data_IF_780655397604
#
_entry.id   IF_780655397604
#
_cell.length_a   1.000
_cell.length_b   1.000
_cell.length_c   1.000
_cell.angle_alpha   90.00
_cell.angle_beta   90.00
_cell.angle_gamma   90.00
#
_symmetry.space_group_name_H-M   'P 1'
#
loop_
_entity.id
_entity.type
_entity.pdbx_description
1 polymer ?
2 polymer ?
3 non-polymer ?
4 water ?
#
# COMPACT_ATOMS: atom_id res chain seq x y z
N UNK A 1 22.75 18.37 -2.89
CA UNK A 1 24.12 18.60 -2.34
C UNK A 1 24.85 19.76 -3.02
N UNK A 2 25.93 20.23 -2.39
CA UNK A 2 26.69 21.36 -2.93
C UNK A 2 27.53 21.01 -4.18
N UNK A 3 28.07 19.79 -4.24
CA UNK A 3 28.78 19.31 -5.44
C UNK A 3 27.93 19.50 -6.68
N UNK A 4 26.71 18.95 -6.69
CA UNK A 4 25.85 19.03 -7.87
C UNK A 4 25.33 20.43 -8.12
N UNK A 5 25.19 21.21 -7.05
CA UNK A 5 24.79 22.61 -7.12
C UNK A 5 25.84 23.41 -7.92
N UNK A 6 27.09 22.95 -7.80
CA UNK A 6 28.21 23.52 -8.55
C UNK A 6 28.25 23.08 -10.02
N UNK A 7 27.93 21.81 -10.30
CA UNK A 7 27.83 21.36 -11.69
C UNK A 7 26.78 22.20 -12.41
N UNK A 8 25.69 22.50 -11.69
CA UNK A 8 24.56 23.25 -12.26
C UNK A 8 25.00 24.69 -12.59
N UNK A 9 25.72 25.28 -11.65
CA UNK A 9 26.35 26.59 -11.81
C UNK A 9 27.27 26.60 -13.05
N UNK A 10 28.18 25.63 -13.15
CA UNK A 10 29.07 25.51 -14.33
C UNK A 10 28.34 25.37 -15.67
N UNK A 11 27.24 24.61 -15.68
CA UNK A 11 26.43 24.46 -16.89
C UNK A 11 25.75 25.77 -17.29
N UNK A 12 25.18 26.46 -16.32
CA UNK A 12 24.59 27.79 -16.53
C UNK A 12 25.64 28.75 -17.15
N UNK A 13 26.82 28.83 -16.54
CA UNK A 13 27.81 29.84 -16.92
C UNK A 13 28.33 29.62 -18.32
N UNK A 14 28.22 28.39 -18.81
CA UNK A 14 28.49 28.10 -20.23
C UNK A 14 27.74 29.02 -21.19
N UNK A 15 26.52 29.40 -20.82
CA UNK A 15 25.69 30.20 -21.68
C UNK A 15 25.61 31.66 -21.25
N UNK A 16 26.41 32.01 -20.26
CA UNK A 16 26.50 33.41 -19.85
C UNK A 16 27.94 33.91 -19.91
N UNK A 17 28.56 33.86 -21.07
CA UNK A 17 29.99 34.20 -21.14
C UNK A 17 30.22 35.68 -20.90
N UNK A 18 29.19 36.50 -21.07
CA UNK A 18 29.32 37.95 -20.86
C UNK A 18 29.04 38.35 -19.40
N UNK A 19 28.64 37.39 -18.57
CA UNK A 19 28.53 37.68 -17.14
C UNK A 19 27.38 38.61 -16.79
N UNK A 20 26.26 38.46 -17.49
CA UNK A 20 25.05 39.25 -17.19
C UNK A 20 24.22 38.65 -16.06
N UNK A 21 24.47 37.38 -15.74
CA UNK A 21 23.64 36.70 -14.74
C UNK A 21 22.34 36.14 -15.29
N UNK A 22 22.19 36.17 -16.62
CA UNK A 22 21.03 35.57 -17.25
C UNK A 22 21.51 34.84 -18.49
N UNK A 23 20.73 33.85 -18.92
CA UNK A 23 21.01 33.17 -20.19
C UNK A 23 19.70 33.13 -20.99
N UNK A 24 19.80 33.00 -22.32
CA UNK A 24 18.61 32.88 -23.15
C UNK A 24 17.87 31.57 -22.80
N UNK A 25 16.56 31.68 -22.62
CA UNK A 25 15.78 30.53 -22.27
C UNK A 25 15.87 29.47 -23.40
N UNK A 26 16.13 29.92 -24.62
CA UNK A 26 16.27 29.01 -25.74
C UNK A 26 17.42 28.00 -25.61
N UNK A 27 18.38 28.31 -24.73
CA UNK A 27 19.51 27.41 -24.44
C UNK A 27 19.15 26.25 -23.46
N UNK A 28 17.92 26.23 -22.98
CA UNK A 28 17.54 25.22 -21.94
C UNK A 28 17.87 23.79 -22.32
N UNK A 29 17.57 23.40 -23.57
CA UNK A 29 17.79 22.03 -24.04
C UNK A 29 19.27 21.68 -23.93
N UNK A 30 20.14 22.59 -24.39
CA UNK A 30 21.58 22.28 -24.45
C UNK A 30 22.16 22.28 -23.02
N UNK A 31 21.69 23.19 -22.18
CA UNK A 31 22.08 23.24 -20.76
C UNK A 31 21.67 21.96 -19.99
N UNK A 32 20.44 21.51 -20.20
CA UNK A 32 19.98 20.22 -19.64
C UNK A 32 20.80 19.05 -20.17
N UNK A 33 21.10 19.07 -21.46
CA UNK A 33 21.94 18.05 -22.07
C UNK A 33 23.31 18.02 -21.36
N UNK A 34 23.88 19.20 -21.13
CA UNK A 34 25.17 19.31 -20.44
C UNK A 34 25.12 18.62 -19.11
N UNK A 35 23.94 18.65 -18.48
CA UNK A 35 23.79 18.07 -17.15
C UNK A 35 23.40 16.58 -17.21
N UNK A 36 23.24 16.06 -18.42
CA UNK A 36 22.95 14.62 -18.65
C UNK A 36 21.46 14.25 -18.77
N UNK A 37 20.61 15.25 -19.06
CA UNK A 37 19.19 15.05 -19.31
C UNK A 37 18.92 15.10 -20.80
N UNK A 38 17.97 14.29 -21.27
CA UNK A 38 17.61 14.35 -22.69
C UNK A 38 16.10 14.55 -22.75
N UNK A 39 15.65 15.80 -22.47
CA UNK A 39 14.23 16.07 -22.33
C UNK A 39 13.54 15.95 -23.70
N UNK A 40 12.29 15.51 -23.72
CA UNK A 40 11.58 15.41 -25.00
C UNK A 40 11.03 16.80 -25.40
N UNK A 41 10.63 16.95 -26.66
CA UNK A 41 10.06 18.21 -27.17
C UNK A 41 8.94 18.78 -26.28
N UNK A 42 7.99 17.93 -25.90
CA UNK A 42 6.89 18.32 -25.01
C UNK A 42 7.35 18.84 -23.63
N UNK A 43 8.41 18.24 -23.10
CA UNK A 43 9.00 18.65 -21.81
C UNK A 43 9.64 20.04 -21.92
N UNK A 44 10.44 20.23 -22.97
CA UNK A 44 11.04 21.53 -23.23
C UNK A 44 9.96 22.62 -23.38
N UNK A 45 8.96 22.39 -24.23
CA UNK A 45 7.87 23.35 -24.40
C UNK A 45 7.29 23.74 -23.06
N UNK A 46 6.95 22.73 -22.27
CA UNK A 46 6.37 22.96 -20.94
C UNK A 46 7.27 23.75 -19.99
N UNK A 47 8.54 23.33 -19.85
CA UNK A 47 9.49 24.02 -18.97
C UNK A 47 9.72 25.46 -19.37
N UNK A 48 9.93 25.72 -20.65
CA UNK A 48 10.16 27.09 -21.09
C UNK A 48 8.96 27.96 -20.74
N UNK A 49 7.76 27.43 -20.95
CA UNK A 49 6.58 28.21 -20.59
C UNK A 49 6.59 28.46 -19.08
N UNK A 50 6.93 27.43 -18.30
CA UNK A 50 6.92 27.48 -16.83
C UNK A 50 8.00 28.44 -16.32
N UNK A 51 9.19 28.36 -16.92
CA UNK A 51 10.34 29.14 -16.45
C UNK A 51 10.21 30.60 -16.82
N UNK A 52 9.55 30.87 -17.94
CA UNK A 52 9.47 32.23 -18.44
C UNK A 52 8.03 32.70 -18.59
N UNK A 53 7.30 32.64 -17.48
CA UNK A 53 5.88 33.05 -17.40
C UNK A 53 5.63 34.51 -17.70
N UNK A 54 6.68 35.33 -17.60
CA UNK A 54 6.58 36.76 -17.95
C UNK A 54 6.93 37.03 -19.40
N UNK A 55 7.49 36.03 -20.08
CA UNK A 55 7.82 36.16 -21.50
C UNK A 55 9.02 37.02 -21.87
N UNK A 56 10.02 37.08 -20.97
CA UNK A 56 11.25 37.87 -21.23
C UNK A 56 12.29 37.24 -22.14
N UNK A 57 12.24 35.91 -22.29
CA UNK A 57 13.20 35.22 -23.12
C UNK A 57 14.52 34.94 -22.40
N UNK A 58 14.61 35.33 -21.13
CA UNK A 58 15.83 35.12 -20.34
C UNK A 58 15.52 34.43 -19.03
N UNK A 59 16.51 33.71 -18.49
CA UNK A 59 16.39 33.11 -17.16
C UNK A 59 17.60 33.38 -16.31
N UNK A 60 17.38 33.50 -15.00
CA UNK A 60 18.49 33.75 -14.09
C UNK A 60 18.92 32.45 -13.44
N UNK A 61 20.03 32.50 -12.70
CA UNK A 61 20.54 31.27 -12.10
C UNK A 61 19.58 30.63 -11.09
N UNK A 62 19.01 31.43 -10.19
CA UNK A 62 18.08 30.88 -9.18
C UNK A 62 16.95 30.09 -9.81
N UNK A 63 16.43 30.60 -10.92
CA UNK A 63 15.39 29.87 -11.66
C UNK A 63 15.87 28.58 -12.35
N UNK A 64 17.03 28.67 -13.02
CA UNK A 64 17.70 27.47 -13.54
C UNK A 64 17.94 26.44 -12.45
N UNK A 65 18.49 26.88 -11.31
CA UNK A 65 18.75 25.94 -10.21
C UNK A 65 17.47 25.30 -9.72
N UNK A 66 16.40 26.10 -9.64
CA UNK A 66 15.11 25.54 -9.19
C UNK A 66 14.60 24.46 -10.12
N UNK A 67 14.61 24.73 -11.42
CA UNK A 67 14.13 23.76 -12.39
C UNK A 67 15.00 22.49 -12.42
N UNK A 68 16.31 22.67 -12.42
CA UNK A 68 17.24 21.53 -12.41
C UNK A 68 17.16 20.67 -11.15
N UNK A 69 16.92 21.29 -9.99
CA UNK A 69 16.74 20.45 -8.80
C UNK A 69 15.53 19.54 -8.94
N UNK A 70 14.46 20.10 -9.53
CA UNK A 70 13.21 19.41 -9.73
C UNK A 70 13.39 18.27 -10.74
N UNK A 71 14.07 18.56 -11.84
CA UNK A 71 14.35 17.54 -12.86
C UNK A 71 15.24 16.41 -12.34
N UNK A 72 16.21 16.76 -11.49
CA UNK A 72 17.05 15.75 -10.85
C UNK A 72 16.28 14.82 -9.93
N UNK A 73 15.37 15.39 -9.16
CA UNK A 73 14.59 14.60 -8.23
C UNK A 73 13.58 13.77 -9.01
N UNK A 74 12.99 14.35 -10.06
CA UNK A 74 12.08 13.61 -10.93
C UNK A 74 12.77 12.42 -11.60
N UNK A 75 14.02 12.63 -12.00
CA UNK A 75 14.84 11.61 -12.65
C UNK A 75 15.18 10.44 -11.71
N UNK A 76 15.63 10.78 -10.50
CA UNK A 76 15.91 9.80 -9.45
C UNK A 76 14.71 8.91 -9.15
N UNK A 77 13.53 9.50 -9.00
CA UNK A 77 12.35 8.67 -8.76
C UNK A 77 11.92 7.85 -9.97
N UNK A 78 11.98 8.44 -11.17
CA UNK A 78 11.69 7.67 -12.37
C UNK A 78 12.58 6.41 -12.43
N UNK A 79 13.87 6.58 -12.18
CA UNK A 79 14.82 5.47 -12.24
C UNK A 79 14.52 4.42 -11.18
N UNK A 80 14.08 4.87 -10.01
CA UNK A 80 13.71 3.91 -8.95
C UNK A 80 12.44 3.15 -9.32
N UNK A 81 11.46 3.88 -9.88
CA UNK A 81 10.20 3.27 -10.37
C UNK A 81 10.54 2.22 -11.43
N UNK A 82 11.47 2.54 -12.32
CA UNK A 82 11.77 1.58 -13.39
C UNK A 82 12.59 0.39 -12.86
N UNK A 83 13.26 0.60 -11.72
CA UNK A 83 13.93 -0.50 -11.02
C UNK A 83 12.84 -1.48 -10.54
N UNK A 84 11.75 -0.94 -10.02
CA UNK A 84 10.65 -1.79 -9.58
C UNK A 84 10.01 -2.44 -10.79
N UNK A 85 9.89 -1.72 -11.89
CA UNK A 85 9.24 -2.30 -13.07
C UNK A 85 10.00 -3.57 -13.47
N UNK A 86 11.34 -3.45 -13.46
CA UNK A 86 12.18 -4.58 -13.89
C UNK A 86 12.05 -5.75 -12.93
N UNK A 87 11.82 -5.42 -11.66
CA UNK A 87 11.52 -6.46 -10.66
C UNK A 87 10.19 -7.16 -10.90
N UNK A 88 9.19 -6.47 -11.46
CA UNK A 88 7.97 -7.19 -11.87
C UNK A 88 8.24 -7.99 -13.17
N UNK A 89 8.78 -7.29 -14.15
CA UNK A 89 9.02 -7.85 -15.49
C UNK A 89 10.26 -8.76 -15.47
N UNK A 90 10.25 -9.88 -14.73
CA UNK A 90 11.49 -10.65 -14.55
C UNK A 90 11.82 -11.52 -15.75
N UNK A 91 10.83 -11.72 -16.62
CA UNK A 91 11.04 -12.38 -17.93
C UNK A 91 11.50 -11.42 -19.04
N UNK A 92 11.68 -10.15 -18.67
CA UNK A 92 12.23 -9.14 -19.57
C UNK A 92 11.46 -9.06 -20.91
N UNK A 93 10.13 -9.07 -20.83
CA UNK A 93 9.31 -9.04 -22.04
C UNK A 93 9.03 -7.59 -22.35
N UNK A 94 9.33 -6.73 -21.38
CA UNK A 94 9.14 -5.27 -21.48
C UNK A 94 7.76 -4.80 -21.07
N UNK A 95 6.93 -5.72 -20.57
CA UNK A 95 5.57 -5.42 -20.09
C UNK A 95 5.35 -6.23 -18.85
N UNK A 96 4.60 -5.66 -17.91
CA UNK A 96 4.18 -6.46 -16.77
C UNK A 96 2.89 -7.18 -17.15
N UNK A 97 2.96 -8.50 -17.15
CA UNK A 97 1.81 -9.38 -17.46
C UNK A 97 1.09 -9.75 -16.17
N UNK A 98 -0.10 -10.30 -16.33
CA UNK A 98 -0.83 -10.91 -15.23
C UNK A 98 0.04 -11.94 -14.50
N UNK A 99 0.78 -12.74 -15.25
CA UNK A 99 1.72 -13.70 -14.65
C UNK A 99 2.78 -13.09 -13.69
N UNK A 100 3.42 -12.02 -14.19
CA UNK A 100 4.41 -11.25 -13.43
C UNK A 100 3.76 -10.76 -12.14
N UNK A 101 2.57 -10.18 -12.26
CA UNK A 101 1.89 -9.61 -11.06
C UNK A 101 1.53 -10.66 -10.03
N UNK A 102 0.98 -11.77 -10.51
CA UNK A 102 0.65 -12.90 -9.64
C UNK A 102 1.86 -13.45 -8.88
N UNK A 103 2.96 -13.64 -9.60
CA UNK A 103 4.23 -14.08 -9.04
C UNK A 103 4.71 -13.13 -7.93
N UNK A 104 4.74 -11.84 -8.22
CA UNK A 104 5.13 -10.84 -7.22
C UNK A 104 4.23 -10.88 -5.97
N UNK A 105 2.91 -10.84 -6.18
CA UNK A 105 1.99 -10.94 -5.02
C UNK A 105 2.27 -12.19 -4.18
N UNK A 106 2.46 -13.33 -4.82
CA UNK A 106 2.80 -14.55 -4.07
C UNK A 106 4.12 -14.45 -3.30
N UNK A 107 5.18 -14.08 -3.99
CA UNK A 107 6.49 -13.91 -3.36
C UNK A 107 6.50 -12.94 -2.16
N UNK A 108 5.66 -11.90 -2.22
CA UNK A 108 5.54 -10.87 -1.17
C UNK A 108 4.48 -11.20 -0.09
N UNK A 109 3.78 -12.32 -0.27
CA UNK A 109 2.80 -12.79 0.71
C UNK A 109 1.49 -12.01 0.75
N UNK A 110 1.12 -11.42 -0.38
CA UNK A 110 -0.15 -10.76 -0.52
C UNK A 110 -1.09 -11.70 -1.23
N UNK A 111 -2.14 -12.09 -0.52
CA UNK A 111 -3.16 -13.00 -1.04
C UNK A 111 -4.19 -12.23 -1.87
N UNK A 112 -3.95 -12.16 -3.16
CA UNK A 112 -4.88 -11.55 -4.08
C UNK A 112 -5.51 -12.64 -4.92
N UNK A 113 -6.81 -12.55 -5.15
CA UNK A 113 -7.50 -13.50 -5.98
C UNK A 113 -7.19 -13.16 -7.43
N UNK A 114 -7.48 -14.08 -8.35
CA UNK A 114 -7.29 -13.75 -9.77
C UNK A 114 -8.13 -12.55 -10.16
N UNK A 115 -9.34 -12.43 -9.63
CA UNK A 115 -10.16 -11.24 -9.88
C UNK A 115 -9.50 -9.93 -9.42
N UNK A 116 -8.89 -9.93 -8.24
CA UNK A 116 -8.22 -8.73 -7.76
C UNK A 116 -6.95 -8.40 -8.57
N UNK A 117 -6.23 -9.43 -8.99
CA UNK A 117 -5.04 -9.24 -9.82
C UNK A 117 -5.47 -8.71 -11.19
N UNK A 118 -6.53 -9.28 -11.75
CA UNK A 118 -7.05 -8.76 -13.03
C UNK A 118 -7.50 -7.29 -12.90
N UNK A 119 -8.13 -6.95 -11.78
CA UNK A 119 -8.53 -5.55 -11.53
C UNK A 119 -7.31 -4.62 -11.60
N UNK A 120 -6.19 -5.07 -11.05
CA UNK A 120 -4.95 -4.26 -11.06
C UNK A 120 -4.41 -4.06 -12.49
N UNK A 121 -4.39 -5.12 -13.28
CA UNK A 121 -4.02 -4.99 -14.69
C UNK A 121 -4.95 -3.98 -15.41
N UNK A 122 -6.25 -4.17 -15.27
CA UNK A 122 -7.22 -3.25 -15.92
C UNK A 122 -7.04 -1.78 -15.51
N UNK A 123 -6.81 -1.54 -14.21
CA UNK A 123 -6.55 -0.18 -13.69
C UNK A 123 -5.34 0.47 -14.36
N UNK A 124 -4.27 -0.29 -14.58
CA UNK A 124 -3.05 0.27 -15.13
C UNK A 124 -3.05 0.28 -16.65
N UNK A 125 -3.78 -0.65 -17.25
CA UNK A 125 -3.75 -0.88 -18.71
C UNK A 125 -4.59 0.15 -19.49
N UNK A 126 -4.06 1.35 -19.59
CA UNK A 126 -4.73 2.47 -20.27
C UNK A 126 -4.86 2.29 -21.77
N UNK A 127 -3.84 1.71 -22.40
CA UNK A 127 -3.88 1.52 -23.86
C UNK A 127 -4.68 0.29 -24.30
N UNK A 128 -5.11 -0.56 -23.36
CA UNK A 128 -6.02 -1.66 -23.74
C UNK A 128 -5.37 -2.89 -24.34
N UNK A 129 -4.05 -3.02 -24.19
CA UNK A 129 -3.36 -4.17 -24.75
C UNK A 129 -3.25 -5.34 -23.80
N UNK A 130 -3.86 -5.25 -22.61
CA UNK A 130 -3.86 -6.37 -21.63
C UNK A 130 -2.60 -6.58 -20.79
N UNK A 131 -1.65 -5.65 -20.87
CA UNK A 131 -0.44 -5.74 -20.07
C UNK A 131 -0.05 -4.34 -19.73
N UNK A 132 0.99 -4.22 -18.90
CA UNK A 132 1.36 -2.91 -18.34
C UNK A 132 2.73 -2.47 -18.80
N UNK A 133 2.74 -1.37 -19.56
CA UNK A 133 3.96 -0.79 -20.11
C UNK A 133 4.69 0.07 -19.05
N UNK A 134 5.94 0.41 -19.34
CA UNK A 134 6.66 1.31 -18.45
C UNK A 134 5.91 2.65 -18.26
N UNK A 135 5.38 3.20 -19.35
CA UNK A 135 4.61 4.44 -19.26
C UNK A 135 3.38 4.29 -18.37
N UNK A 136 2.65 3.18 -18.52
CA UNK A 136 1.50 2.92 -17.67
C UNK A 136 1.91 2.71 -16.22
N UNK A 137 3.02 2.02 -16.01
CA UNK A 137 3.47 1.76 -14.65
C UNK A 137 3.90 3.07 -14.00
N UNK A 138 4.70 3.85 -14.72
CA UNK A 138 5.10 5.21 -14.28
C UNK A 138 3.88 6.04 -13.88
N UNK A 139 2.89 6.10 -14.77
CA UNK A 139 1.62 6.77 -14.46
C UNK A 139 0.99 6.33 -13.14
N UNK A 140 0.75 5.03 -13.02
CA UNK A 140 0.02 4.48 -11.91
C UNK A 140 0.83 4.62 -10.60
N UNK A 141 2.15 4.80 -10.72
CA UNK A 141 3.03 4.98 -9.56
C UNK A 141 3.10 6.43 -9.12
N UNK A 142 3.23 7.32 -10.10
CA UNK A 142 3.29 8.77 -9.89
C UNK A 142 1.87 9.31 -9.90
N UNK A 143 1.14 9.12 -8.80
CA UNK A 143 -0.22 9.68 -8.66
C UNK A 143 -0.65 9.95 -7.21
N UNK B 1 -8.05 -26.70 5.41
CA UNK B 1 -7.13 -27.65 6.12
C UNK B 1 -7.92 -28.81 6.73
N UNK B 2 -7.34 -30.01 6.63
CA UNK B 2 -8.02 -31.23 7.06
C UNK B 2 -7.92 -31.47 8.58
N UNK B 3 -6.75 -31.16 9.15
CA UNK B 3 -6.53 -31.26 10.60
C UNK B 3 -7.43 -30.31 11.40
N UNK B 4 -7.63 -29.09 10.87
CA UNK B 4 -8.51 -28.11 11.53
C UNK B 4 -9.97 -28.50 11.45
N UNK B 5 -10.36 -29.04 10.29
CA UNK B 5 -11.69 -29.58 10.06
C UNK B 5 -11.99 -30.72 11.04
N UNK B 6 -11.01 -31.61 11.26
CA UNK B 6 -11.09 -32.71 12.24
C UNK B 6 -11.29 -32.17 13.66
N UNK B 7 -10.53 -31.12 14.02
CA UNK B 7 -10.65 -30.54 15.34
C UNK B 7 -12.07 -29.97 15.55
N UNK B 8 -12.59 -29.35 14.51
CA UNK B 8 -13.96 -28.80 14.56
C UNK B 8 -14.99 -29.93 14.72
N UNK B 9 -14.79 -31.04 14.02
CA UNK B 9 -15.71 -32.21 14.16
C UNK B 9 -15.66 -32.72 15.61
N UNK B 10 -14.47 -32.80 16.16
CA UNK B 10 -14.32 -33.28 17.52
C UNK B 10 -14.99 -32.39 18.54
N UNK B 11 -14.93 -31.08 18.33
CA UNK B 11 -15.62 -30.15 19.24
C UNK B 11 -17.14 -30.29 19.12
N UNK B 12 -17.64 -30.41 17.90
CA UNK B 12 -19.07 -30.62 17.68
C UNK B 12 -19.51 -31.90 18.43
N UNK B 13 -18.78 -32.99 18.21
CA UNK B 13 -19.16 -34.30 18.76
C UNK B 13 -19.23 -34.35 20.30
N UNK B 14 -18.48 -33.49 20.97
CA UNK B 14 -18.62 -33.32 22.43
C UNK B 14 -20.04 -33.07 22.86
N UNK B 15 -20.82 -32.36 22.04
CA UNK B 15 -22.15 -32.00 22.40
C UNK B 15 -23.21 -32.84 21.73
N UNK B 16 -22.76 -33.90 21.03
CA UNK B 16 -23.71 -34.81 20.41
C UNK B 16 -23.42 -36.24 20.85
N UNK B 17 -23.52 -36.48 22.16
CA UNK B 17 -23.07 -37.79 22.67
C UNK B 17 -23.99 -38.88 22.19
N UNK B 18 -25.24 -38.53 21.87
CA UNK B 18 -26.25 -39.51 21.45
C UNK B 18 -26.21 -39.79 19.93
N UNK B 19 -25.37 -39.05 19.20
CA UNK B 19 -25.17 -39.35 17.78
C UNK B 19 -26.38 -39.03 16.90
N UNK B 20 -27.07 -37.94 17.25
CA UNK B 20 -28.21 -37.45 16.47
C UNK B 20 -27.82 -36.62 15.25
N UNK B 21 -26.55 -36.24 15.14
CA UNK B 21 -26.10 -35.36 14.04
C UNK B 21 -26.41 -33.89 14.25
N UNK B 22 -26.94 -33.53 15.42
CA UNK B 22 -27.23 -32.15 15.72
C UNK B 22 -26.81 -31.87 17.15
N UNK B 23 -26.50 -30.61 17.43
CA UNK B 23 -26.28 -30.20 18.80
C UNK B 23 -27.18 -28.99 19.11
N UNK B 24 -27.47 -28.76 20.40
CA UNK B 24 -28.30 -27.60 20.79
C UNK B 24 -27.53 -26.30 20.47
N UNK B 25 -28.19 -25.35 19.79
CA UNK B 25 -27.53 -24.08 19.46
C UNK B 25 -27.04 -23.36 20.73
N UNK B 26 -27.66 -23.66 21.87
CA UNK B 26 -27.24 -23.03 23.13
C UNK B 26 -25.84 -23.45 23.59
N UNK B 27 -25.32 -24.56 23.04
CA UNK B 27 -23.96 -25.00 23.32
C UNK B 27 -22.88 -24.21 22.53
N UNK B 28 -23.29 -23.25 21.72
CA UNK B 28 -22.33 -22.58 20.80
C UNK B 28 -21.14 -21.96 21.54
N UNK B 29 -21.43 -21.27 22.63
CA UNK B 29 -20.39 -20.57 23.41
C UNK B 29 -19.32 -21.57 23.89
N UNK B 30 -19.76 -22.69 24.49
CA UNK B 30 -18.81 -23.68 24.99
C UNK B 30 -18.08 -24.37 23.84
N UNK B 31 -18.80 -24.67 22.73
CA UNK B 31 -18.17 -25.27 21.55
C UNK B 31 -17.07 -24.35 20.98
N UNK B 32 -17.37 -23.05 20.95
CA UNK B 32 -16.43 -22.08 20.43
C UNK B 32 -15.22 -21.98 21.36
N UNK B 33 -15.48 -21.96 22.67
CA UNK B 33 -14.42 -21.97 23.67
C UNK B 33 -13.47 -23.15 23.47
N UNK B 34 -14.04 -24.35 23.30
CA UNK B 34 -13.24 -25.58 23.04
C UNK B 34 -12.27 -25.37 21.89
N UNK B 35 -12.69 -24.59 20.90
CA UNK B 35 -11.89 -24.33 19.72
C UNK B 35 -10.96 -23.12 19.89
N UNK B 36 -10.97 -22.49 21.07
CA UNK B 36 -10.02 -21.41 21.44
C UNK B 36 -10.51 -19.99 21.19
N UNK B 37 -11.82 -19.84 20.93
CA UNK B 37 -12.46 -18.52 20.83
C UNK B 37 -13.01 -18.10 22.19
N UNK B 38 -13.14 -16.79 22.42
CA UNK B 38 -13.92 -16.32 23.57
C UNK B 38 -14.84 -15.22 23.06
N UNK B 39 -15.96 -15.65 22.48
CA UNK B 39 -16.85 -14.71 21.85
C UNK B 39 -17.55 -13.84 22.91
N UNK B 40 -17.78 -12.58 22.59
CA UNK B 40 -18.48 -11.70 23.50
C UNK B 40 -20.01 -11.97 23.41
N UNK B 41 -20.73 -11.52 24.43
CA UNK B 41 -22.21 -11.65 24.49
C UNK B 41 -22.91 -11.25 23.18
N UNK B 42 -22.59 -10.07 22.65
CA UNK B 42 -23.22 -9.59 21.42
C UNK B 42 -22.94 -10.47 20.22
N UNK B 43 -21.72 -11.01 20.17
CA UNK B 43 -21.32 -11.95 19.13
C UNK B 43 -22.10 -13.27 19.17
N UNK B 44 -22.25 -13.85 20.36
CA UNK B 44 -23.09 -15.04 20.53
C UNK B 44 -24.54 -14.75 20.10
N UNK B 45 -25.14 -13.68 20.63
CA UNK B 45 -26.50 -13.28 20.24
C UNK B 45 -26.67 -13.25 18.72
N UNK B 46 -25.78 -12.52 18.05
CA UNK B 46 -25.82 -12.44 16.58
C UNK B 46 -25.62 -13.79 15.87
N UNK B 47 -24.65 -14.61 16.31
CA UNK B 47 -24.41 -15.91 15.67
C UNK B 47 -25.57 -16.86 15.81
N UNK B 48 -26.14 -16.96 17.01
CA UNK B 48 -27.25 -17.86 17.24
C UNK B 48 -28.40 -17.45 16.34
N UNK B 49 -28.63 -16.15 16.25
CA UNK B 49 -29.72 -15.68 15.38
C UNK B 49 -29.44 -16.08 13.92
N UNK B 50 -28.16 -16.00 13.52
CA UNK B 50 -27.78 -16.27 12.13
C UNK B 50 -27.80 -17.76 11.82
N UNK B 51 -27.36 -18.58 12.76
CA UNK B 51 -27.29 -20.03 12.59
C UNK B 51 -28.65 -20.70 12.55
N UNK B 52 -29.54 -20.20 13.38
CA UNK B 52 -30.82 -20.85 13.56
C UNK B 52 -31.95 -19.93 13.10
N UNK B 53 -31.86 -19.44 11.85
CA UNK B 53 -32.90 -18.54 11.28
C UNK B 53 -34.31 -19.11 11.23
N UNK B 54 -34.41 -20.44 11.30
CA UNK B 54 -35.72 -21.10 11.36
C UNK B 54 -36.22 -21.29 12.78
N UNK B 55 -35.35 -21.04 13.76
CA UNK B 55 -35.72 -21.11 15.19
C UNK B 55 -35.93 -22.47 15.84
N UNK B 56 -35.29 -23.50 15.28
CA UNK B 56 -35.44 -24.88 15.79
C UNK B 56 -34.73 -25.22 17.10
N UNK B 57 -33.69 -24.45 17.44
CA UNK B 57 -32.95 -24.72 18.68
C UNK B 57 -31.75 -25.63 18.47
N UNK B 58 -31.60 -26.10 17.23
CA UNK B 58 -30.59 -27.11 16.89
C UNK B 58 -29.70 -26.70 15.72
N UNK B 59 -28.47 -27.22 15.69
CA UNK B 59 -27.60 -27.04 14.53
C UNK B 59 -26.93 -28.33 14.10
N UNK B 60 -26.67 -28.47 12.80
CA UNK B 60 -26.02 -29.69 12.31
C UNK B 60 -24.54 -29.39 12.10
N UNK B 61 -23.79 -30.42 11.76
CA UNK B 61 -22.37 -30.23 11.64
C UNK B 61 -21.98 -29.29 10.50
N UNK B 62 -22.62 -29.43 9.33
CA UNK B 62 -22.32 -28.53 8.20
C UNK B 62 -22.51 -27.06 8.56
N UNK B 63 -23.62 -26.72 9.24
CA UNK B 63 -23.84 -25.35 9.79
C UNK B 63 -22.67 -24.91 10.70
N UNK B 64 -22.36 -25.77 11.66
CA UNK B 64 -21.28 -25.51 12.63
C UNK B 64 -19.95 -25.32 11.92
N UNK B 65 -19.62 -26.19 10.96
CA UNK B 65 -18.35 -26.07 10.23
C UNK B 65 -18.29 -24.76 9.43
N UNK B 66 -19.41 -24.39 8.83
CA UNK B 66 -19.43 -23.13 8.07
C UNK B 66 -19.15 -21.93 8.98
N UNK B 67 -19.85 -21.86 10.12
CA UNK B 67 -19.62 -20.74 11.02
C UNK B 67 -18.20 -20.73 11.62
N UNK B 68 -17.69 -21.90 12.00
CA UNK B 68 -16.34 -21.97 12.58
C UNK B 68 -15.27 -21.62 11.55
N UNK B 69 -15.48 -22.00 10.30
CA UNK B 69 -14.55 -21.58 9.23
C UNK B 69 -14.53 -20.05 9.11
N UNK B 70 -15.72 -19.45 9.08
CA UNK B 70 -15.85 -18.00 9.05
C UNK B 70 -15.10 -17.37 10.23
N UNK B 71 -15.37 -17.87 11.43
CA UNK B 71 -14.79 -17.28 12.64
C UNK B 71 -13.28 -17.40 12.69
N UNK B 72 -12.76 -18.52 12.21
CA UNK B 72 -11.33 -18.72 12.12
C UNK B 72 -10.68 -17.74 11.15
N UNK B 73 -11.31 -17.55 9.99
CA UNK B 73 -10.83 -16.55 9.01
C UNK B 73 -10.84 -15.16 9.62
N UNK B 74 -11.94 -14.83 10.29
CA UNK B 74 -12.07 -13.53 10.95
C UNK B 74 -11.05 -13.32 12.05
N UNK B 75 -10.71 -14.38 12.77
CA UNK B 75 -9.71 -14.30 13.83
C UNK B 75 -8.32 -14.05 13.27
N UNK B 76 -8.01 -14.75 12.19
CA UNK B 76 -6.72 -14.59 11.52
C UNK B 76 -6.56 -13.15 11.02
N UNK B 77 -7.62 -12.63 10.39
CA UNK B 77 -7.64 -11.24 9.87
C UNK B 77 -7.48 -10.25 11.04
N UNK B 78 -8.23 -10.49 12.10
CA UNK B 78 -8.08 -9.63 13.28
C UNK B 78 -6.64 -9.62 13.80
N UNK B 79 -6.04 -10.79 13.91
CA UNK B 79 -4.68 -10.86 14.49
C UNK B 79 -3.67 -10.15 13.62
N UNK B 80 -3.89 -10.23 12.32
CA UNK B 80 -3.01 -9.56 11.37
C UNK B 80 -3.16 -8.05 11.48
N UNK B 81 -4.41 -7.59 11.62
CA UNK B 81 -4.67 -6.17 11.74
C UNK B 81 -4.03 -5.67 13.02
N UNK B 82 -4.15 -6.45 14.08
CA UNK B 82 -3.57 -6.04 15.36
C UNK B 82 -2.05 -6.03 15.32
N UNK B 83 -1.46 -6.87 14.48
CA UNK B 83 -0.03 -6.85 14.31
C UNK B 83 0.40 -5.52 13.65
N UNK B 84 -0.40 -5.09 12.68
CA UNK B 84 -0.17 -3.80 12.03
C UNK B 84 -0.37 -2.65 13.02
N UNK B 85 -1.41 -2.72 13.85
CA UNK B 85 -1.61 -1.64 14.84
C UNK B 85 -0.32 -1.45 15.64
N UNK B 86 0.25 -2.57 16.12
CA UNK B 86 1.44 -2.51 16.97
C UNK B 86 2.63 -1.90 16.25
N UNK B 87 2.68 -2.15 14.93
CA UNK B 87 3.71 -1.54 14.08
C UNK B 87 3.53 -0.04 13.95
N UNK B 88 2.30 0.47 14.04
CA UNK B 88 2.09 1.93 14.13
C UNK B 88 2.44 2.45 15.53
N UNK B 89 1.87 1.78 16.52
CA UNK B 89 2.00 2.16 17.94
C UNK B 89 3.37 1.68 18.53
N UNK B 90 4.48 2.21 17.98
CA UNK B 90 5.79 1.67 18.37
C UNK B 90 6.18 2.10 19.76
N UNK B 91 5.51 3.14 20.28
CA UNK B 91 5.73 3.59 21.66
C UNK B 91 4.87 2.84 22.69
N UNK B 92 4.04 1.92 22.22
CA UNK B 92 3.18 1.10 23.07
C UNK B 92 2.27 1.92 23.98
N UNK B 93 1.66 2.98 23.43
CA UNK B 93 0.79 3.83 24.26
C UNK B 93 -0.65 3.29 24.19
N UNK B 94 -0.85 2.29 23.34
CA UNK B 94 -2.14 1.66 23.11
C UNK B 94 -3.05 2.38 22.13
N UNK B 95 -2.51 3.43 21.50
CA UNK B 95 -3.25 4.27 20.58
C UNK B 95 -2.32 4.72 19.50
N UNK B 96 -2.87 4.84 18.30
CA UNK B 96 -2.09 5.40 17.21
C UNK B 96 -2.25 6.91 17.23
N UNK B 97 -1.16 7.62 17.50
CA UNK B 97 -1.15 9.10 17.55
C UNK B 97 -0.80 9.66 16.19
N UNK B 98 -1.00 10.96 16.00
CA UNK B 98 -0.53 11.69 14.84
C UNK B 98 0.97 11.45 14.68
N UNK B 99 1.72 11.50 15.79
CA UNK B 99 3.18 11.21 15.72
C UNK B 99 3.53 9.83 15.06
N UNK B 100 2.88 8.76 15.56
CA UNK B 100 3.04 7.39 15.00
C UNK B 100 2.70 7.37 13.50
N UNK B 101 1.57 7.96 13.15
CA UNK B 101 1.13 7.96 11.73
C UNK B 101 2.10 8.73 10.83
N UNK B 102 2.61 9.86 11.31
CA UNK B 102 3.55 10.67 10.53
C UNK B 102 4.82 9.88 10.30
N UNK B 103 5.29 9.22 11.36
CA UNK B 103 6.53 8.39 11.37
C UNK B 103 6.43 7.24 10.36
N UNK B 104 5.33 6.50 10.43
CA UNK B 104 5.02 5.44 9.45
C UNK B 104 5.06 5.92 7.98
N UNK B 105 4.27 6.96 7.72
CA UNK B 105 4.14 7.52 6.36
C UNK B 105 5.48 7.93 5.79
N UNK B 106 6.27 8.60 6.63
CA UNK B 106 7.64 8.98 6.27
C UNK B 106 8.49 7.73 6.02
N UNK B 107 8.47 6.77 6.95
CA UNK B 107 9.24 5.53 6.81
C UNK B 107 8.89 4.79 5.52
N UNK B 108 7.62 4.81 5.12
CA UNK B 108 7.18 4.09 3.93
C UNK B 108 7.25 4.95 2.67
N UNK B 109 7.99 6.06 2.76
CA UNK B 109 8.25 6.92 1.61
C UNK B 109 6.97 7.56 1.09
N UNK B 110 5.99 7.71 1.96
CA UNK B 110 4.73 8.30 1.56
C UNK B 110 4.71 9.75 1.99
N UNK B 111 4.58 10.64 1.00
CA UNK B 111 4.65 12.06 1.26
C UNK B 111 3.26 12.65 1.55
N UNK B 112 2.98 12.89 2.83
CA UNK B 112 1.70 13.42 3.25
C UNK B 112 1.93 14.67 4.10
N UNK B 113 1.12 15.69 3.83
CA UNK B 113 1.16 16.93 4.58
C UNK B 113 0.53 16.67 5.96
N UNK B 114 0.75 17.58 6.91
CA UNK B 114 0.12 17.43 8.24
C UNK B 114 -1.39 17.45 8.13
N UNK B 115 -1.91 18.23 7.17
CA UNK B 115 -3.35 18.33 6.95
C UNK B 115 -3.92 17.02 6.45
N UNK B 116 -3.15 16.33 5.61
CA UNK B 116 -3.52 15.02 5.10
C UNK B 116 -3.39 13.91 6.16
N UNK B 117 -2.38 14.02 7.02
CA UNK B 117 -2.25 13.09 8.13
C UNK B 117 -3.32 13.33 9.20
N UNK B 118 -3.64 14.60 9.46
CA UNK B 118 -4.70 14.91 10.42
C UNK B 118 -6.06 14.41 9.93
N UNK B 119 -6.23 14.46 8.61
CA UNK B 119 -7.46 13.99 8.00
C UNK B 119 -7.61 12.48 8.22
N UNK B 120 -6.52 11.73 8.15
CA UNK B 120 -6.58 10.27 8.41
C UNK B 120 -6.94 9.96 9.89
N UNK B 121 -6.36 10.71 10.82
CA UNK B 121 -6.69 10.58 12.23
C UNK B 121 -8.19 10.84 12.47
N UNK B 122 -8.69 11.96 11.97
CA UNK B 122 -10.11 12.33 12.07
C UNK B 122 -11.08 11.30 11.50
N UNK B 123 -10.74 10.76 10.33
CA UNK B 123 -11.49 9.67 9.68
C UNK B 123 -11.60 8.44 10.57
N UNK B 124 -10.50 8.06 11.22
CA UNK B 124 -10.52 6.87 12.07
C UNK B 124 -11.04 7.16 13.47
N UNK B 125 -10.84 8.41 13.93
CA UNK B 125 -11.17 8.82 15.30
C UNK B 125 -12.68 9.04 15.57
N UNK B 126 -13.39 7.92 15.60
CA UNK B 126 -14.82 7.88 15.87
C UNK B 126 -15.22 8.38 17.26
N UNK B 127 -14.44 8.07 18.28
CA UNK B 127 -14.82 8.44 19.64
C UNK B 127 -14.43 9.89 20.01
N UNK B 128 -13.62 10.54 19.16
CA UNK B 128 -13.32 11.98 19.29
C UNK B 128 -12.26 12.32 20.34
N UNK B 129 -11.41 11.35 20.69
CA UNK B 129 -10.32 11.57 21.67
C UNK B 129 -9.00 11.97 21.04
N UNK B 130 -8.97 12.09 19.71
CA UNK B 130 -7.79 12.63 18.96
C UNK B 130 -6.71 11.60 18.61
N UNK B 131 -6.99 10.33 18.85
CA UNK B 131 -6.06 9.30 18.43
C UNK B 131 -6.83 8.06 18.10
N UNK B 132 -6.13 7.01 17.67
CA UNK B 132 -6.85 5.89 17.04
C UNK B 132 -6.68 4.63 17.89
N UNK B 133 -7.80 4.10 18.38
CA UNK B 133 -7.80 2.92 19.27
C UNK B 133 -7.76 1.65 18.40
N UNK B 134 -7.53 0.50 19.05
CA UNK B 134 -7.57 -0.76 18.35
C UNK B 134 -8.93 -0.97 17.66
N UNK B 135 -10.01 -0.68 18.38
CA UNK B 135 -11.35 -0.82 17.79
C UNK B 135 -11.55 0.07 16.57
N UNK B 136 -11.09 1.32 16.66
CA UNK B 136 -11.19 2.27 15.54
C UNK B 136 -10.36 1.79 14.36
N UNK B 137 -9.17 1.28 14.65
CA UNK B 137 -8.29 0.78 13.60
C UNK B 137 -8.91 -0.47 12.97
N UNK B 138 -9.42 -1.36 13.81
CA UNK B 138 -10.12 -2.54 13.29
C UNK B 138 -11.23 -2.13 12.33
N UNK B 139 -12.03 -1.18 12.78
CA UNK B 139 -13.15 -0.69 11.99
C UNK B 139 -12.67 -0.18 10.65
N UNK B 140 -11.61 0.63 10.64
CA UNK B 140 -11.23 1.28 9.41
C UNK B 140 -10.48 0.33 8.46
N UNK B 141 -9.88 -0.72 9.01
CA UNK B 141 -9.22 -1.76 8.23
C UNK B 141 -10.22 -2.67 7.52
N UNK B 142 -11.42 -2.79 8.08
CA UNK B 142 -12.53 -3.47 7.39
C UNK B 142 -13.60 -2.48 6.96
N UNK B 143 -13.33 -1.87 5.81
CA UNK B 143 -14.27 -0.98 5.14
C UNK B 143 -13.90 -0.98 3.65
C UNK C 1 -2.34 -0.22 -3.84
N UNK C 2 -2.72 -1.20 -4.65
CA UNK C 2 -1.89 -2.41 -4.63
C UNK C 2 -0.61 -2.34 -5.47
N UNK C 3 -0.59 -1.52 -6.52
CA UNK C 3 0.64 -1.39 -7.36
C UNK C 3 1.78 -0.79 -6.54
N UNK C 4 1.48 0.33 -5.86
CA UNK C 4 2.47 0.95 -4.96
C UNK C 4 2.94 0.01 -3.87
N UNK C 5 2.00 -0.73 -3.29
CA UNK C 5 2.29 -1.69 -2.22
C UNK C 5 3.30 -2.70 -2.69
N UNK C 6 3.01 -3.30 -3.84
CA UNK C 6 3.86 -4.35 -4.36
C UNK C 6 5.19 -3.81 -4.81
N UNK C 7 5.19 -2.65 -5.49
CA UNK C 7 6.41 -2.07 -6.01
C UNK C 7 7.32 -1.78 -4.83
N UNK C 8 6.78 -1.16 -3.80
CA UNK C 8 7.64 -0.87 -2.66
C UNK C 8 8.12 -2.14 -1.97
N UNK C 9 7.26 -3.17 -1.86
CA UNK C 9 7.68 -4.49 -1.36
C UNK C 9 8.90 -5.02 -2.11
N UNK C 10 8.84 -4.93 -3.45
CA UNK C 10 9.91 -5.44 -4.30
C UNK C 10 11.21 -4.69 -4.05
N UNK C 11 11.11 -3.37 -3.90
CA UNK C 11 12.29 -2.54 -3.66
C UNK C 11 12.82 -2.77 -2.23
N UNK C 12 11.94 -2.95 -1.26
CA UNK C 12 12.40 -3.29 0.13
C UNK C 12 13.19 -4.60 0.11
N UNK C 13 12.60 -5.62 -0.52
CA UNK C 13 13.25 -6.92 -0.59
C UNK C 13 14.63 -6.88 -1.23
N UNK C 14 14.72 -6.18 -2.37
CA UNK C 14 15.97 -6.01 -3.11
C UNK C 14 17.07 -5.36 -2.26
N UNK C 15 16.71 -4.30 -1.51
CA UNK C 15 17.63 -3.60 -0.60
C UNK C 15 18.16 -4.47 0.54
N UNK C 16 17.27 -5.23 1.16
CA UNK C 16 17.59 -6.16 2.25
C UNK C 16 18.57 -7.22 1.79
N UNK C 17 18.51 -7.53 0.49
CA UNK C 17 19.45 -8.46 -0.16
C UNK C 17 20.68 -7.68 -0.63
C UNK D 1 -6.00 3.69 1.69
N UNK D 2 -5.90 4.82 2.37
CA UNK D 2 -4.65 5.35 2.90
C UNK D 2 -4.20 4.63 4.17
N UNK D 3 -5.12 4.43 5.11
CA UNK D 3 -4.83 3.59 6.27
C UNK D 3 -4.43 2.19 5.81
N UNK D 4 -5.22 1.64 4.91
CA UNK D 4 -4.90 0.31 4.38
C UNK D 4 -3.53 0.18 3.74
N UNK D 5 -3.12 1.17 2.95
CA UNK D 5 -1.84 1.05 2.23
C UNK D 5 -0.72 1.01 3.24
N UNK D 6 -0.80 1.93 4.21
CA UNK D 6 0.23 2.07 5.24
C UNK D 6 0.32 0.83 6.08
N UNK D 7 -0.85 0.29 6.48
CA UNK D 7 -0.90 -0.91 7.30
C UNK D 7 -0.28 -2.08 6.53
N UNK D 8 -0.70 -2.23 5.28
CA UNK D 8 -0.16 -3.34 4.50
C UNK D 8 1.30 -3.15 4.21
N UNK D 9 1.73 -1.89 4.07
CA UNK D 9 3.12 -1.58 3.83
C UNK D 9 3.94 -1.98 5.04
N UNK D 10 3.42 -1.68 6.23
CA UNK D 10 4.11 -2.11 7.43
C UNK D 10 4.22 -3.62 7.51
N UNK D 11 3.15 -4.34 7.18
CA UNK D 11 3.15 -5.81 7.28
C UNK D 11 4.11 -6.41 6.24
N UNK D 12 4.18 -5.76 5.11
CA UNK D 12 5.04 -6.29 4.03
C UNK D 12 6.50 -6.13 4.43
N UNK D 13 6.88 -4.93 4.86
CA UNK D 13 8.23 -4.69 5.36
C UNK D 13 8.63 -5.69 6.44
N UNK D 14 7.75 -5.89 7.44
CA UNK D 14 8.02 -6.81 8.52
C UNK D 14 8.26 -8.25 8.07
N UNK D 15 7.42 -8.72 7.14
CA UNK D 15 7.54 -10.04 6.53
C UNK D 15 8.89 -10.24 5.86
N UNK D 16 9.35 -9.20 5.19
CA UNK D 16 10.56 -9.26 4.36
C UNK D 16 11.84 -9.33 5.21
N UNK D 17 11.82 -8.66 6.36
CA UNK D 17 12.87 -8.86 7.36
C UNK D 17 12.79 -10.34 7.74
N UNK D 18 13.93 -11.04 7.79
CA UNK D 18 13.92 -12.51 7.88
C UNK D 18 12.71 -13.14 8.55
X LIG E 1 -1.11 -1.61 -21.68
X LIG F 1 6.87 -9.56 -18.44
X LIG G 1 -10.22 7.68 19.09
X LIG H 1 1.21 5.36 20.18
#
# INVERSE_FOLDING_TARGET
TEEQKQEIREAFDLFDADGTGTIDVKELKVAMRALGFEPKKEEIKKMISEIDKEGTGKMNFGDFLTVMTQKMSEKDTKEEILKAFKLFDDDETGKISFKNLKRVAKELGENLTDEELQEMIDEADRDGDGEVSEQEFLRIMKK
TEEQKQEIREAFDLFDADGTGTIDVKELKVAMRALGFEPKKEEIKKMISEIDKEGTGKMNFGDFLTVMTQKMSEKDTKEEILKAFKLFDDDETGKISFKNLKRVAKELGENLTDEELQEMIDEADRDGDGEVSEQEFLRIMKK
XNWKLLAKGLLIRERLKR
XNWKLLAKGLLIRERLKR
CA CA
CA CA
CA CA
CA CA
#
